data_IF_618800011149
#
_entry.id   IF_618800011149
#
_cell.length_a   1.000
_cell.length_b   1.000
_cell.length_c   1.000
_cell.angle_alpha   90.00
_cell.angle_beta   90.00
_cell.angle_gamma   90.00
#
_symmetry.space_group_name_H-M   'P 1'
#
loop_
_entity.id
_entity.type
_entity.pdbx_description
1 polymer ?
#
# COMPACT_ATOMS: atom_id res chain seq x y z
N UNK A 1 -18.31 8.53 -13.98
CA UNK A 1 -17.10 9.13 -13.36
C UNK A 1 -16.80 8.68 -11.78
N UNK A 2 -15.44 7.86 -11.67
CA UNK A 2 -14.84 7.44 -10.15
C UNK A 2 -14.05 9.02 -9.57
N UNK A 3 -14.31 9.27 -8.39
CA UNK A 3 -13.64 10.21 -7.90
C UNK A 3 -12.18 9.78 -6.99
N UNK A 4 -11.31 10.43 -7.29
CA UNK A 4 -10.76 10.07 -6.11
C UNK A 4 -9.67 11.64 -5.06
N UNK A 5 -9.53 11.15 -4.00
CA UNK A 5 -9.14 12.17 -3.35
C UNK A 5 -7.66 12.00 -3.31
N UNK A 6 -7.10 12.97 -3.22
CA UNK A 6 -5.20 12.75 -3.41
C UNK A 6 -4.58 13.82 -2.05
N UNK A 7 -3.66 13.33 -1.35
CA UNK A 7 -2.42 13.72 -0.60
C UNK A 7 -1.09 13.57 -1.07
N UNK A 8 -0.33 14.87 -1.24
CA UNK A 8 1.33 15.18 -1.25
C UNK A 8 1.55 14.75 -0.25
N UNK A 9 1.36 14.35 1.23
CA UNK A 9 1.83 13.14 1.80
C UNK A 9 1.42 13.04 2.79
N UNK A 10 1.27 12.13 3.49
CA UNK A 10 0.39 11.66 4.65
C UNK A 10 0.96 10.64 5.45
N UNK A 11 0.59 11.07 7.68
CA UNK A 11 1.71 10.43 8.50
C UNK A 11 0.71 9.08 8.94
N UNK A 12 0.49 8.14 8.94
CA UNK A 12 0.10 7.05 9.70
C UNK A 12 0.74 6.57 10.97
N UNK A 13 0.12 7.20 11.85
CA UNK A 13 0.97 6.54 13.39
C UNK A 13 0.24 4.82 13.23
N UNK A 14 1.28 3.85 13.68
CA UNK A 14 1.09 2.65 13.96
C UNK A 14 0.14 3.01 15.37
N UNK A 15 0.27 1.36 16.39
CA UNK A 15 -0.39 1.31 17.23
C UNK A 15 1.24 1.54 18.27
N UNK A 16 0.92 2.43 19.38
CA UNK A 16 2.13 3.10 20.22
C UNK A 16 3.45 2.43 20.21
N UNK A 17 3.67 0.93 19.82
CA UNK A 17 5.09 0.04 20.22
C UNK A 17 5.56 0.06 18.54
N UNK A 18 4.75 0.22 17.25
CA UNK A 18 4.88 0.35 16.19
C UNK A 18 5.83 1.22 15.59
N UNK A 19 6.33 1.17 13.82
CA UNK A 19 6.89 1.90 13.82
C UNK A 19 5.67 2.90 12.44
N UNK A 20 6.24 4.21 12.55
CA UNK A 20 5.06 4.87 11.94
C UNK A 20 5.49 4.81 10.83
N UNK A 21 4.45 5.38 9.79
CA UNK A 21 5.13 5.23 8.09
C UNK A 21 4.48 6.52 7.64
N UNK A 22 5.50 7.25 6.77
CA UNK A 22 5.15 7.88 5.99
C UNK A 22 5.00 7.81 4.55
N UNK A 23 3.65 8.66 4.33
CA UNK A 23 3.06 7.74 2.55
C UNK A 23 3.73 9.42 1.96
N UNK A 24 4.53 9.14 0.59
CA UNK A 24 4.72 10.11 0.17
C UNK A 24 3.61 10.77 -1.15
N UNK A 25 2.74 9.74 -1.61
CA UNK A 25 1.29 10.50 -1.68
C UNK A 25 0.25 9.42 -1.44
N UNK A 26 -0.87 10.23 -0.97
CA UNK A 26 -1.91 8.86 0.03
C UNK A 26 -3.20 9.55 -1.31
N UNK A 27 -4.00 7.98 -1.74
CA UNK A 27 -4.94 8.68 -2.28
C UNK A 27 -6.17 7.38 -2.10
N UNK A 28 -7.41 8.22 -2.18
CA UNK A 28 -8.90 7.36 -1.51
C UNK A 28 -9.68 7.44 -2.66
N UNK A 29 -10.41 6.31 -3.07
CA UNK A 29 -11.40 6.05 -3.86
C UNK A 29 -12.71 6.20 -3.24
N UNK A 30 -13.86 6.58 -4.09
CA UNK A 30 -15.21 6.78 -3.50
C UNK A 30 -15.80 5.86 -2.98
N UNK A 31 -14.96 4.28 -3.87
CA UNK A 31 -15.62 3.00 -2.91
C UNK A 31 -14.64 2.34 -2.14
N UNK A 32 -14.30 3.18 -1.27
CA UNK A 32 -13.24 3.08 0.03
C UNK A 32 -11.93 2.18 -0.71
N UNK A 33 -11.52 2.53 -1.71
CA UNK A 33 -10.20 2.02 -1.76
C UNK A 33 -9.20 2.91 -1.41
N UNK A 34 -7.93 2.06 -1.25
CA UNK A 34 -6.93 2.75 -0.44
C UNK A 34 -5.63 2.89 -1.56
N UNK A 35 -4.84 4.03 -1.50
CA UNK A 35 -3.51 4.36 -2.64
C UNK A 35 -2.40 4.75 -1.52
N UNK A 36 -1.50 3.78 -1.75
CA UNK A 36 -0.06 4.59 -1.52
C UNK A 36 1.12 4.75 -2.57
N UNK A 37 1.67 5.08 -3.09
CA UNK A 37 2.33 5.55 -4.59
C UNK A 37 3.41 6.45 -4.19
N UNK A 38 4.60 5.45 -4.03
CA UNK A 38 6.13 5.65 -3.55
C UNK A 38 6.95 5.97 -4.90
N UNK A 39 8.03 6.95 -4.80
CA UNK A 39 8.96 6.69 -5.84
C UNK A 39 10.61 6.56 -5.38
N UNK A 40 10.96 5.61 -5.72
CA UNK A 40 12.20 5.36 -5.19
C UNK A 40 13.76 5.36 -6.75
N UNK A 41 14.45 5.91 -6.56
CA UNK A 41 15.53 6.13 -7.69
C UNK A 41 16.68 5.38 -7.61
N UNK A 42 16.83 4.63 -6.14
CA UNK A 42 17.74 3.34 -5.72
C UNK A 42 17.16 2.11 -5.11
N UNK A 43 17.86 1.05 -5.83
CA UNK A 43 17.10 -0.06 -5.46
C UNK A 43 17.34 -0.19 -3.77
N UNK A 44 16.56 -0.36 -3.03
CA UNK A 44 16.71 -0.39 -1.61
C UNK A 44 16.66 -1.75 -1.11
N UNK A 45 17.54 -2.58 -0.54
CA UNK A 45 17.67 -3.68 0.26
C UNK A 45 16.71 -4.55 0.65
N UNK A 46 15.50 -4.00 1.41
CA UNK A 46 14.07 -4.80 1.73
C UNK A 46 12.54 -4.08 0.90
N UNK A 47 13.18 -3.47 -0.73
CA UNK A 47 11.47 -3.02 -0.85
C UNK A 47 10.19 -3.81 -0.40
N UNK A 48 10.39 -5.21 -1.05
CA UNK A 48 9.53 -6.30 -0.33
C UNK A 48 9.13 -6.17 0.94
N UNK A 49 9.61 -6.27 1.88
CA UNK A 49 9.42 -5.82 3.42
C UNK A 49 8.85 -4.92 3.38
N UNK A 50 9.42 -3.27 2.96
CA UNK A 50 8.32 -2.13 3.06
C UNK A 50 7.40 -1.94 2.57
N UNK A 51 7.18 -2.98 1.55
CA UNK A 51 5.20 -3.11 0.77
C UNK A 51 5.09 -3.58 1.55
N UNK A 52 5.16 -4.85 2.14
CA UNK A 52 4.53 -5.53 3.33
C UNK A 52 3.42 -4.73 4.48
N UNK A 53 4.70 -4.12 4.80
CA UNK A 53 4.48 -3.44 5.90
C UNK A 53 3.35 -2.15 5.70
N UNK A 54 3.88 -1.39 4.75
CA UNK A 54 2.98 -0.16 4.47
C UNK A 54 1.38 -0.81 4.07
N UNK A 55 1.21 -1.67 3.55
CA UNK A 55 0.06 -2.07 2.99
C UNK A 55 -0.70 -2.78 4.49
N UNK A 56 0.40 -3.69 5.19
CA UNK A 56 -0.19 -3.75 6.54
C UNK A 56 -1.06 -3.12 7.23
N UNK A 57 -0.21 -1.90 7.71
CA UNK A 57 -0.40 -0.61 8.43
C UNK A 57 -1.54 0.62 7.82
N UNK A 58 -1.61 0.32 6.22
CA UNK A 58 -2.74 0.95 6.25
C UNK A 58 -4.01 0.33 6.00
N UNK A 59 -3.92 -1.29 6.18
CA UNK A 59 -5.18 -2.07 6.62
C UNK A 59 -5.81 -1.98 7.45
N UNK A 60 -4.84 -2.22 9.00
CA UNK A 60 -4.92 -1.74 10.47
C UNK A 60 -5.18 -0.51 10.77
N UNK A 61 -4.99 0.85 9.62
CA UNK A 61 -5.74 1.62 10.18
C UNK A 61 -7.36 1.81 9.63
N UNK A 62 -7.55 1.42 8.96
CA UNK A 62 -9.07 1.39 8.46
C UNK A 62 -10.15 -0.05 9.15
N UNK A 63 -9.34 -1.19 9.49
CA UNK A 63 -10.14 -2.36 10.15
C UNK A 63 -10.10 -1.93 11.32
N UNK A 64 -11.59 -1.83 12.34
CA UNK A 64 -11.64 -1.89 13.64
C UNK A 64 -11.78 -2.93 13.91
N UNK A 65 -11.75 -2.96 15.52
CA UNK A 65 -12.05 -4.45 16.28
C UNK A 65 -14.07 -4.49 16.24
N UNK A 66 -13.34 -5.62 15.50
CA UNK A 66 -15.24 -6.82 15.76
C UNK A 66 -15.34 -6.49 14.40
N UNK A 67 -14.77 -5.55 13.04
CA UNK A 67 -15.17 -5.87 11.84
C UNK A 67 -14.74 -7.57 11.21
N UNK A 68 -15.72 -7.51 10.03
CA UNK A 68 -15.27 -8.27 9.89
C UNK A 68 -13.66 -8.80 8.60
N UNK A 69 -12.74 -9.92 8.63
CA UNK A 69 -11.65 -9.70 7.14
C UNK A 69 -12.20 -9.46 5.86
N UNK A 70 -14.01 -9.72 5.32
CA UNK A 70 -13.83 -9.40 4.42
C UNK A 70 -14.66 -8.00 4.00
N UNK A 71 -14.36 -7.25 4.86
CA UNK A 71 -14.93 -6.08 4.80
C UNK A 71 -13.19 -4.87 5.02
N UNK A 72 -11.96 -5.66 4.30
CA UNK A 72 -10.91 -4.89 4.14
C UNK A 72 -11.09 -4.36 2.54
N UNK A 73 -10.57 -3.12 2.78
CA UNK A 73 -10.73 -1.97 1.96
C UNK A 73 -9.68 -2.95 0.70
N UNK A 74 -10.10 -2.79 -0.80
CA UNK A 74 -8.76 -2.70 -2.06
C UNK A 74 -7.67 -1.54 -1.58
N UNK A 75 -6.15 -1.88 -0.76
CA UNK A 75 -5.16 -1.27 -0.64
C UNK A 75 -4.54 -1.67 -1.43
N UNK A 76 -3.54 -0.56 -2.42
CA UNK A 76 -2.52 -0.60 -3.07
C UNK A 76 -1.29 -0.10 -2.74
N UNK A 77 -0.61 -0.68 -2.88
CA UNK A 77 1.12 0.26 -2.70
C UNK A 77 1.71 0.17 -3.66
N UNK A 78 2.21 1.22 -4.49
CA UNK A 78 2.35 1.69 -5.65
C UNK A 78 4.02 1.74 -5.84
N UNK A 79 4.77 1.15 -6.00
CA UNK A 79 6.04 1.55 -6.11
C UNK A 79 6.57 2.20 -7.99
N UNK A 80 7.06 3.54 -8.07
CA UNK A 80 7.67 4.23 -8.77
C UNK A 80 8.86 3.79 -8.73
N UNK A 81 9.60 2.55 -9.55
CA UNK A 81 11.24 3.00 -9.63
C UNK A 81 11.66 3.13 -11.05
N UNK A 82 13.00 4.04 -11.08
CA UNK A 82 14.19 4.10 -11.97
C UNK A 82 14.78 2.61 -12.05
N UNK A 83 14.43 1.87 -11.64
CA UNK A 83 15.35 0.22 -12.31
C UNK A 83 14.39 -0.93 -11.78
N UNK A 84 14.76 -2.04 -12.52
CA UNK A 84 13.52 -3.36 -12.60
C UNK A 84 14.36 -3.97 -11.59
N UNK A 85 13.41 -4.33 -10.46
CA UNK A 85 13.43 -4.72 -8.89
C UNK A 85 13.57 -6.29 -9.18
N UNK A 86 12.72 -6.73 -10.15
CA UNK A 86 12.37 -8.25 -10.55
C UNK A 86 13.61 -8.72 -11.22
N UNK A 87 14.34 -8.01 -12.17
CA UNK A 87 14.95 -8.12 -13.23
C UNK A 87 14.77 -8.86 -14.33
N UNK A 88 13.65 -8.85 -14.55
CA UNK A 88 12.67 -9.47 -15.63
C UNK A 88 12.69 -9.39 -17.10
N UNK A 89 12.81 -7.66 -16.91
CA UNK A 89 12.74 -7.03 -18.04
C UNK A 89 11.34 -5.97 -18.64
N UNK A 90 10.45 -6.17 -17.24
CA UNK A 90 9.23 -5.69 -18.03
C UNK A 90 9.11 -3.78 -16.69
N UNK A 91 8.21 -3.47 -17.45
CA UNK A 91 8.04 -2.23 -16.87
C UNK A 91 6.73 -1.93 -16.06
N UNK A 92 6.24 -3.63 -15.63
CA UNK A 92 4.85 -3.19 -14.49
C UNK A 92 5.35 -5.10 -13.91
N UNK A 93 5.35 -4.51 -13.14
CA UNK A 93 5.10 -6.22 -11.79
C UNK A 93 3.89 -6.05 -10.82
N UNK A 94 2.68 -7.11 -11.06
CA UNK A 94 2.04 -6.55 -9.88
C UNK A 94 1.88 -8.11 -8.88
N UNK A 95 1.67 -7.78 -7.86
CA UNK A 95 1.79 -8.64 -6.77
C UNK A 95 0.99 -8.74 -6.06
N UNK A 96 -0.31 -9.76 -5.77
CA UNK A 96 -1.46 -9.87 -4.96
C UNK A 96 -0.88 -10.70 -3.90
N UNK A 97 -1.07 -9.57 -2.69
CA UNK A 97 -0.67 -10.17 -1.29
C UNK A 97 -2.09 -10.95 -0.68
N UNK A 98 -3.33 -10.69 -1.06
CA UNK A 98 -3.91 -11.70 -0.79
C UNK A 98 -3.96 -12.82 -1.15
N UNK A 99 -4.27 -14.02 0.43
CA UNK A 99 -3.90 -15.69 -0.18
C UNK A 99 -5.16 -15.61 -1.40
N UNK A 100 -5.04 -16.39 -2.26
CA UNK A 100 -5.79 -16.72 -2.87
C UNK A 100 -6.80 -18.28 -2.31
N UNK A 101 -8.38 -17.29 -2.50
CA UNK A 101 -9.61 -17.92 -1.64
C UNK A 101 -9.83 -16.96 -1.40
N UNK A 102 -11.52 -16.69 -1.89
CA UNK A 102 -12.28 -16.80 -1.24
C UNK A 102 -12.86 -16.26 -3.19
N UNK A 103 -14.10 -17.43 -3.66
CA UNK A 103 -14.63 -16.82 -4.35
C UNK A 103 -16.28 -17.27 -3.93
#
# INVERSE_FOLDING_TARGET
>A
MKRVYVRSQDGLSAKRDAKDIRLDISAYGEGGEMFDIEMQTIQPKYLIQRILYYHSTMITERLYPRESYGEIPKTYVIFICLFDWYRLGNSFYEVNLVPNGVN
#
